data_IF_878010077574
#
_entry.id   IF_878010077574
#
_cell.length_a   1.000
_cell.length_b   1.000
_cell.length_c   1.000
_cell.angle_alpha   90.00
_cell.angle_beta   90.00
_cell.angle_gamma   90.00
#
_symmetry.space_group_name_H-M   'P 1'
#
loop_
_entity.id
_entity.type
_entity.pdbx_description
1 polymer ?
#
# COMPACT_ATOMS: atom_id res chain seq x y z
N UNK A 1 -2.88 -13.21 -6.06
CA UNK A 1 -3.47 -12.66 -7.07
C UNK A 1 -4.76 -12.69 -7.29
N UNK A 2 -5.94 -11.48 -7.35
CA UNK A 2 -7.45 -12.36 -7.28
C UNK A 2 -7.83 -12.20 -8.94
N UNK A 3 -8.85 -12.45 -9.28
CA UNK A 3 -9.57 -12.69 -10.70
C UNK A 3 -9.77 -11.01 -11.10
N UNK A 4 -9.13 -10.01 -10.35
CA UNK A 4 -8.75 -8.78 -11.51
C UNK A 4 -7.66 -8.13 -11.24
N UNK A 5 -6.66 -9.06 -11.00
CA UNK A 5 -4.97 -8.62 -11.05
C UNK A 5 -4.66 -8.60 -9.53
N UNK A 6 -5.53 -8.12 -8.78
CA UNK A 6 -5.12 -7.21 -7.85
C UNK A 6 -4.69 -8.64 -6.89
N UNK A 7 -3.47 -7.27 -5.75
CA UNK A 7 -2.63 -8.39 -4.64
C UNK A 7 -3.32 -7.55 -3.34
N UNK A 8 -2.66 -8.39 -2.62
CA UNK A 8 -2.50 -7.70 -0.73
C UNK A 8 -1.06 -6.91 -0.83
N UNK A 9 -1.30 -6.06 0.01
CA UNK A 9 -0.06 -5.16 1.09
C UNK A 9 1.21 -6.19 0.53
N UNK A 10 1.34 -7.53 1.48
CA UNK A 10 2.02 -8.09 1.79
C UNK A 10 2.72 -9.34 0.51
N UNK A 11 1.81 -9.38 -0.30
CA UNK A 11 2.24 -9.81 -1.89
C UNK A 11 3.15 -8.38 -2.43
N UNK A 12 2.83 -7.21 -2.51
CA UNK A 12 3.25 -6.18 -2.95
C UNK A 12 4.74 -5.97 -2.46
N UNK A 13 4.91 -6.20 -0.90
CA UNK A 13 6.05 -6.31 -0.75
C UNK A 13 7.03 -7.07 -1.17
N UNK A 14 6.93 -8.19 -1.43
CA UNK A 14 7.11 -9.23 -1.52
C UNK A 14 8.17 -9.17 -2.95
N UNK A 15 6.79 -8.37 -3.69
CA UNK A 15 7.23 -8.44 -5.08
C UNK A 15 8.32 -7.15 -5.24
N UNK A 16 7.70 -5.52 -4.80
CA UNK A 16 8.86 -4.64 -4.44
C UNK A 16 10.24 -4.80 -4.04
N UNK A 17 10.69 -6.00 -4.21
CA UNK A 17 11.90 -6.78 -3.22
C UNK A 17 11.93 -6.27 -1.86
N UNK A 18 11.28 -6.95 -1.18
CA UNK A 18 11.30 -6.64 0.27
C UNK A 18 11.39 -4.63 0.34
N UNK A 19 10.90 -3.99 -0.03
CA UNK A 19 11.11 -2.68 0.33
C UNK A 19 9.74 -1.76 0.50
N UNK A 20 9.30 -0.89 1.45
CA UNK A 20 8.64 0.53 1.54
C UNK A 20 8.62 0.81 0.51
N UNK A 21 7.67 2.02 0.65
CA UNK A 21 7.43 3.32 -0.15
C UNK A 21 7.36 3.34 -1.15
N UNK A 22 6.45 2.17 -1.98
CA UNK A 22 5.59 1.83 -2.98
C UNK A 22 4.37 2.31 -2.75
N UNK A 23 3.61 2.54 -3.71
CA UNK A 23 1.93 2.99 -4.02
C UNK A 23 1.12 1.98 -4.06
N UNK A 24 0.06 2.24 -3.37
CA UNK A 24 -1.12 1.67 -3.50
C UNK A 24 -2.55 2.29 -3.85
N UNK A 25 -3.71 1.64 -4.54
CA UNK A 25 -4.85 2.42 -4.77
C UNK A 25 -5.52 1.63 -4.63
N UNK A 26 -6.74 1.21 -3.15
CA UNK A 26 -8.05 0.23 -3.01
C UNK A 26 -9.17 0.87 -4.11
N UNK A 27 -10.20 0.55 -4.28
CA UNK A 27 -10.91 0.62 -5.45
C UNK A 27 -12.11 1.43 -4.53
N UNK A 28 -12.14 1.50 -3.39
CA UNK A 28 -13.55 2.37 -2.91
C UNK A 28 -12.79 4.02 -2.58
N UNK A 29 -11.04 3.64 -2.77
CA UNK A 29 -10.43 5.09 -2.16
C UNK A 29 -10.66 6.35 -3.21
N UNK A 30 -10.94 7.50 -2.75
CA UNK A 30 -10.39 8.52 -3.73
C UNK A 30 -9.28 8.85 -2.99
N UNK A 31 -8.08 8.19 -3.16
CA UNK A 31 -6.83 8.44 -2.72
C UNK A 31 -6.02 7.65 -2.93
N UNK A 32 -4.30 7.66 -3.22
CA UNK A 32 -3.49 6.76 -3.27
C UNK A 32 -2.59 6.79 -1.76
N UNK A 33 -2.11 5.98 -1.80
CA UNK A 33 -1.24 5.47 -0.26
C UNK A 33 -0.27 4.95 -0.50
N UNK A 34 0.91 5.42 -0.06
CA UNK A 34 2.49 5.10 0.24
C UNK A 34 2.42 4.29 1.04
N UNK A 35 3.04 2.93 1.25
CA UNK A 35 3.26 2.20 2.34
C UNK A 35 4.26 2.99 2.94
N UNK A 36 4.58 3.19 4.37
CA UNK A 36 5.49 3.65 4.99
C UNK A 36 6.29 2.49 5.54
N UNK A 37 5.83 1.81 6.31
CA UNK A 37 5.99 0.83 6.92
C UNK A 37 5.26 -0.75 7.91
N UNK A 38 5.97 -2.04 7.25
CA UNK A 38 4.96 -2.88 8.08
C UNK A 38 5.40 -3.09 9.62
N UNK A 39 4.99 -3.48 10.63
CA UNK A 39 4.96 -3.81 11.84
C UNK A 39 6.05 -4.75 12.25
N UNK A 40 7.03 -4.75 12.89
CA UNK A 40 7.90 -5.53 13.34
C UNK A 40 8.60 -6.46 11.78
N UNK A 41 8.09 -5.92 10.60
CA UNK A 41 9.54 -6.27 9.84
C UNK A 41 10.25 -4.87 9.32
N UNK A 42 11.58 -5.44 9.09
CA UNK A 42 12.16 -4.51 8.77
C UNK A 42 12.48 -4.97 6.71
N UNK A 43 13.24 -3.44 6.26
CA UNK A 43 13.07 -3.68 4.57
C UNK A 43 14.00 -4.37 4.67
N UNK A 44 14.22 -5.37 3.50
CA UNK A 44 15.09 -6.56 3.01
C UNK A 44 14.53 -8.11 3.70
N UNK A 45 13.98 -7.84 5.20
CA UNK A 45 13.05 -9.31 5.31
C UNK A 45 12.26 -9.64 5.07
N UNK A 46 11.97 -11.24 5.25
CA UNK A 46 10.96 -11.62 5.08
C UNK A 46 9.74 -11.73 5.59
N UNK A 47 8.64 -11.91 5.17
CA UNK A 47 7.40 -11.70 6.36
C UNK A 47 6.65 -12.90 6.93
N UNK A 48 7.12 -12.71 8.29
CA UNK A 48 6.68 -14.19 8.88
C UNK A 48 4.62 -14.83 8.41
N UNK A 49 5.07 -16.19 8.51
CA UNK A 49 3.65 -17.04 8.24
C UNK A 49 3.08 -17.42 6.93
N UNK A 50 2.08 -17.44 6.87
CA UNK A 50 1.85 -18.43 5.38
C UNK A 50 0.85 -17.14 4.51
N UNK A 51 1.22 -16.85 3.48
CA UNK A 51 0.71 -16.10 2.43
C UNK A 51 -1.05 -16.55 2.39
N UNK A 52 -1.63 -15.75 1.78
CA UNK A 52 -1.41 -14.43 1.43
C UNK A 52 -1.24 -13.54 2.89
N UNK A 53 -1.80 -13.62 3.75
CA UNK A 53 -2.06 -12.92 5.38
C UNK A 53 -0.50 -12.81 6.33
N UNK A 54 0.44 -13.90 6.28
CA UNK A 54 1.51 -13.80 6.80
C UNK A 54 1.61 -12.86 8.42
N UNK A 55 0.76 -13.81 9.14
CA UNK A 55 0.49 -13.12 10.51
C UNK A 55 -0.90 -11.48 10.37
N UNK A 56 -0.64 -11.26 9.58
CA UNK A 56 -1.70 -9.81 9.49
C UNK A 56 -1.04 -8.95 10.15
N UNK A 57 0.27 -8.46 10.29
CA UNK A 57 1.00 -7.40 10.49
C UNK A 57 0.94 -6.18 10.26
N UNK A 58 0.22 -5.15 11.56
CA UNK A 58 -0.62 -4.13 10.85
C UNK A 58 0.55 -2.97 10.05
N UNK A 59 -0.03 -2.27 9.12
CA UNK A 59 0.48 -1.27 7.96
C UNK A 59 0.43 -0.19 7.78
N UNK A 60 1.37 1.03 8.21
CA UNK A 60 0.93 2.49 8.39
C UNK A 60 1.48 2.95 6.93
N UNK A 61 0.33 3.65 6.19
CA UNK A 61 0.42 4.38 4.88
C UNK A 61 -0.16 5.50 5.06
N UNK A 62 0.62 6.49 4.59
CA UNK A 62 0.66 7.98 4.00
C UNK A 62 -0.55 7.68 2.85
N UNK A 63 -1.86 8.22 3.07
CA UNK A 63 -3.26 8.20 2.08
C UNK A 63 -2.63 10.59 1.29
N UNK A 64 -2.77 10.01 0.56
CA UNK A 64 -2.82 11.40 -0.54
C UNK A 64 -4.09 11.71 -1.07
N UNK A 65 -4.97 12.73 -0.33
CA UNK A 65 -6.26 12.56 -0.99
C UNK A 65 -6.54 13.13 -2.18
N UNK A 66 -7.67 12.22 -2.90
CA UNK A 66 -8.03 12.87 -4.77
C UNK A 66 -8.95 13.76 -5.03
N UNK A 67 -8.64 15.39 -4.49
CA UNK A 67 -8.84 16.62 -5.35
C UNK A 67 -8.26 17.30 -6.43
N UNK A 68 -6.51 16.72 -6.72
CA UNK A 68 -5.66 17.69 -7.32
C UNK A 68 -4.21 16.66 -7.31
N UNK A 69 -4.29 15.12 -7.73
CA UNK A 69 -3.19 14.55 -7.88
C UNK A 69 -2.47 14.91 -9.57
N UNK A 70 -2.27 15.88 -9.91
CA UNK A 70 -1.14 15.83 -11.22
C UNK A 70 0.43 15.43 -10.36
N UNK A 71 0.67 15.46 -9.56
CA UNK A 71 1.93 15.08 -8.74
C UNK A 71 1.94 15.51 -7.26
N UNK A 72 1.66 14.08 -7.17
CA UNK A 72 2.55 13.93 -5.34
C UNK A 72 3.95 14.92 -4.81
N UNK A 73 3.50 16.21 -4.15
CA UNK A 73 4.29 17.17 -3.32
C UNK A 73 4.22 17.01 -2.04
N UNK A 74 4.88 18.40 -1.90
CA UNK A 74 5.24 18.74 -0.29
C UNK A 74 3.98 18.98 0.30
N UNK A 75 3.13 19.52 -0.43
CA UNK A 75 1.73 20.61 -0.37
C UNK A 75 0.27 19.47 -0.08
N UNK A 76 0.81 17.94 -0.75
CA UNK A 76 -0.43 17.17 -1.09
C UNK A 76 -0.69 17.09 0.53
N UNK A 77 -2.03 17.24 0.55
CA UNK A 77 -3.03 17.02 1.88
C UNK A 77 -2.69 15.14 1.99
N UNK A 78 -2.24 15.23 2.88
CA UNK A 78 -2.14 13.75 3.56
C UNK A 78 -2.43 13.31 4.86
N UNK A 79 -2.93 12.49 5.03
CA UNK A 79 -2.82 11.51 6.82
C UNK A 79 -2.36 10.18 6.79
N UNK A 80 -1.89 9.93 7.87
CA UNK A 80 -1.33 8.67 8.35
C UNK A 80 -2.00 7.78 8.33
N UNK A 81 -2.70 7.12 8.08
CA UNK A 81 -3.98 5.97 8.73
C UNK A 81 -2.69 4.68 8.78
N UNK A 82 -3.48 3.49 9.54
CA UNK A 82 -3.41 2.36 10.12
C UNK A 82 -4.24 1.43 9.32
N UNK A 83 -3.71 0.40 8.73
CA UNK A 83 -4.26 -0.81 8.03
C UNK A 83 -4.10 -1.87 9.10
N UNK A 84 -5.19 -2.29 9.78
CA UNK A 84 -4.86 -3.20 10.90
C UNK A 84 -4.99 -4.71 9.96
N UNK A 85 -5.37 -4.87 8.91
CA UNK A 85 -4.96 -6.09 8.02
C UNK A 85 -4.73 -5.61 6.73
N UNK A 86 -3.46 -5.91 6.25
CA UNK A 86 -3.12 -5.89 4.92
C UNK A 86 -3.17 -6.56 4.14
N UNK A 87 -3.42 -8.23 4.66
CA UNK A 87 -4.15 -9.10 3.86
C UNK A 87 -5.64 -9.46 3.56
N UNK A 88 -6.68 -8.30 4.07
CA UNK A 88 -7.78 -8.93 3.73
C UNK A 88 -8.45 -7.61 2.42
N UNK A 89 -7.58 -6.47 2.30
CA UNK A 89 -7.83 -6.15 0.77
C UNK A 89 -7.26 -6.59 -0.32
N UNK A 90 -7.39 -5.80 -1.38
CA UNK A 90 -6.95 -6.20 -2.50
C UNK A 90 -6.45 -4.60 -3.26
N UNK A 91 -5.52 -4.14 -3.45
CA UNK A 91 -5.12 -3.13 -3.61
C UNK A 91 -4.34 -3.57 -5.24
N UNK A 92 -4.09 -2.52 -6.09
CA UNK A 92 -3.83 -2.22 -7.54
C UNK A 92 -2.36 -1.33 -6.95
N UNK A 93 -1.33 -1.71 -7.96
CA UNK A 93 -0.18 -1.46 -7.78
C UNK A 93 -0.30 0.24 -8.33
N UNK A 94 0.39 1.09 -8.21
CA UNK A 94 0.32 2.59 -8.88
C UNK A 94 1.65 3.60 -8.40
N UNK A 95 1.45 3.92 -9.25
CA UNK A 95 3.01 5.30 -8.78
C UNK A 95 2.32 6.66 -8.36
N UNK A 96 3.58 7.32 -8.05
CA UNK A 96 3.00 9.04 -7.63
C UNK A 96 2.72 10.12 -8.66
N UNK A 97 2.53 9.42 -9.79
CA UNK A 97 1.89 10.46 -10.97
C UNK A 97 0.77 9.54 -11.42
N UNK A 98 0.06 8.88 -10.58
CA UNK A 98 -1.41 8.52 -10.93
C UNK A 98 -2.59 8.89 -11.30
N UNK A 99 -3.43 9.32 -12.19
CA UNK A 99 -4.31 10.39 -12.30
C UNK A 99 -5.22 9.29 -12.10
N UNK A 100 -6.79 9.66 -11.50
CA UNK A 100 -8.21 9.49 -11.88
C UNK A 100 -8.84 9.44 -12.94
N UNK A 101 -8.62 8.48 -13.79
CA UNK A 101 -9.73 8.50 -15.45
C UNK A 101 -11.34 8.79 -14.68
#
# INVERSE_FOLDING_TARGET
MDRNGLINIYEQYCLNNYRYGFFIRESTWKSIGKVLFIVGIKEGDNLKGNPPYFNNPKVYVKLFYAFSIGEINRNTNSRVIKICDGGTYRYQSVDENFRFS
#
